data_IF_241780279578
#
_entry.id   IF_241780279578
#
_cell.length_a   1.000
_cell.length_b   1.000
_cell.length_c   1.000
_cell.angle_alpha   90.00
_cell.angle_beta   90.00
_cell.angle_gamma   90.00
#
_symmetry.space_group_name_H-M   'P 1'
#
loop_
_entity.id
_entity.type
_entity.pdbx_description
1 polymer ?
#
# COMPACT_ATOMS: atom_id res chain seq x y z
N UNK A 1 -30.69 -19.49 18.61
CA UNK A 1 -30.00 -18.41 18.82
C UNK A 1 -30.34 -17.21 19.75
N UNK A 2 -29.28 -16.76 20.14
CA UNK A 2 -29.64 -15.79 21.45
C UNK A 2 -29.93 -14.66 20.52
N UNK A 3 -30.86 -13.51 20.28
CA UNK A 3 -30.63 -12.56 20.06
C UNK A 3 -30.60 -10.84 20.48
N UNK A 4 -29.81 -10.58 21.14
CA UNK A 4 -29.65 -9.19 22.01
C UNK A 4 -29.76 -8.16 21.58
N UNK A 5 -30.65 -7.05 21.96
CA UNK A 5 -30.95 -6.07 21.53
C UNK A 5 -29.95 -5.19 21.87
N UNK A 6 -28.87 -4.92 22.37
CA UNK A 6 -27.35 -4.43 22.80
C UNK A 6 -25.87 -4.93 22.48
N UNK A 7 -25.99 -5.76 21.57
CA UNK A 7 -24.95 -7.62 21.16
C UNK A 7 -24.69 -7.95 22.47
N UNK A 8 -23.75 -8.84 22.25
CA UNK A 8 -22.84 -9.46 23.73
C UNK A 8 -22.00 -9.15 24.42
N UNK A 9 -21.91 -9.47 25.32
CA UNK A 9 -21.07 -9.65 26.44
C UNK A 9 -19.48 -10.15 25.89
N UNK A 10 -18.36 -9.01 26.31
CA UNK A 10 -17.04 -9.95 25.63
C UNK A 10 -16.01 -9.86 26.73
N UNK A 11 -15.03 -11.10 26.20
CA UNK A 11 -14.31 -11.60 27.02
C UNK A 11 -12.76 -10.53 27.52
N UNK A 12 -11.69 -10.90 28.74
CA UNK A 12 -10.81 -10.09 28.30
C UNK A 12 -9.92 -9.38 27.53
N UNK A 13 -9.80 -10.85 26.31
CA UNK A 13 -9.72 -10.67 24.82
C UNK A 13 -10.28 -9.76 23.71
N UNK A 14 -11.57 -9.46 24.20
CA UNK A 14 -12.21 -9.01 23.13
C UNK A 14 -13.66 -10.02 22.39
N UNK A 15 -13.36 -11.18 22.92
CA UNK A 15 -14.01 -12.23 22.24
C UNK A 15 -15.91 -12.19 23.11
N UNK A 16 -16.96 -12.15 21.84
CA UNK A 16 -17.99 -12.37 22.17
C UNK A 16 -18.17 -13.34 23.12
N UNK A 17 -18.78 -13.47 23.85
CA UNK A 17 -19.49 -14.38 25.00
C UNK A 17 -20.84 -14.71 25.08
N UNK A 18 -21.56 -16.00 25.34
CA UNK A 18 -22.99 -16.35 24.53
C UNK A 18 -23.97 -15.85 26.00
N UNK A 19 -23.79 -14.22 26.15
CA UNK A 19 -24.37 -13.38 27.12
C UNK A 19 -24.91 -12.14 26.42
N UNK A 20 -25.83 -11.27 26.62
CA UNK A 20 -26.65 -10.18 26.53
C UNK A 20 -26.12 -8.98 27.01
N UNK A 21 -25.70 -8.18 26.43
CA UNK A 21 -25.33 -6.61 27.52
C UNK A 21 -26.53 -6.25 28.05
N UNK A 22 -26.68 -5.64 29.54
CA UNK A 22 -27.45 -5.01 29.93
C UNK A 22 -28.08 -3.43 29.28
N UNK A 23 -27.22 -2.69 28.63
CA UNK A 23 -26.75 -1.21 28.18
C UNK A 23 -26.45 -1.52 26.84
N UNK A 24 -26.47 -0.38 25.91
CA UNK A 24 -25.64 -0.37 24.74
C UNK A 24 -23.88 -0.42 24.82
N UNK A 25 -23.44 -0.19 24.18
CA UNK A 25 -21.79 -0.69 24.49
C UNK A 25 -21.44 0.95 24.48
N UNK A 26 -20.34 0.95 25.46
CA UNK A 26 -20.01 2.77 25.29
C UNK A 26 -19.16 2.88 24.26
N UNK A 27 -19.21 4.03 23.48
CA UNK A 27 -18.47 4.58 22.41
C UNK A 27 -16.76 3.77 22.55
N UNK A 28 -16.44 3.41 21.30
CA UNK A 28 -15.05 2.86 21.40
C UNK A 28 -14.22 3.93 22.14
N UNK A 29 -13.29 3.55 23.24
CA UNK A 29 -12.60 4.87 23.57
C UNK A 29 -11.43 5.36 22.55
N UNK A 30 -11.19 6.97 22.24
CA UNK A 30 -11.09 7.19 21.65
C UNK A 30 -9.17 7.51 21.20
N UNK A 31 -8.83 6.27 21.70
CA UNK A 31 -7.08 5.69 21.36
C UNK A 31 -6.40 6.78 20.37
N UNK A 32 -5.71 7.51 20.73
CA UNK A 32 -5.49 8.41 19.94
C UNK A 32 -4.36 6.91 19.16
N UNK A 33 -4.77 6.52 18.17
CA UNK A 33 -4.03 6.03 16.99
C UNK A 33 -4.58 6.40 15.54
N UNK A 34 -3.69 7.21 14.72
CA UNK A 34 -4.23 7.58 13.42
C UNK A 34 -4.07 6.21 12.72
N UNK A 35 -5.26 6.12 13.04
CA UNK A 35 -5.70 4.52 12.40
C UNK A 35 -7.21 5.36 11.58
N UNK A 36 -7.18 5.73 10.38
CA UNK A 36 -8.45 5.69 9.44
C UNK A 36 -8.83 4.35 9.21
N UNK A 37 -10.17 3.90 9.54
CA UNK A 37 -10.53 3.00 8.70
C UNK A 37 -10.70 2.96 7.47
N UNK A 38 -10.44 2.12 6.21
CA UNK A 38 -10.55 2.31 4.96
C UNK A 38 -11.41 2.18 4.39
N UNK A 39 -11.51 3.40 3.52
CA UNK A 39 -12.53 3.90 2.95
C UNK A 39 -13.29 2.83 1.74
N UNK A 40 -14.36 2.42 2.40
CA UNK A 40 -14.79 1.18 1.54
C UNK A 40 -16.70 2.12 0.74
N UNK A 41 -16.12 2.85 0.19
CA UNK A 41 -16.99 3.36 -1.25
C UNK A 41 -17.73 2.67 -2.27
N UNK A 42 -19.18 2.85 -3.28
CA UNK A 42 -19.48 2.54 -4.20
C UNK A 42 -18.81 2.91 -5.33
N UNK A 43 -18.43 4.70 -5.58
CA UNK A 43 -17.46 5.46 -6.30
C UNK A 43 -16.29 5.20 -6.33
N UNK A 44 -15.67 5.66 -7.58
CA UNK A 44 -14.66 5.93 -7.79
C UNK A 44 -14.12 7.17 -8.25
N UNK A 45 -13.41 7.71 -7.50
CA UNK A 45 -13.11 9.32 -7.29
C UNK A 45 -11.40 9.15 -8.10
N UNK A 46 -11.27 9.77 -9.52
CA UNK A 46 -10.63 9.28 -10.32
C UNK A 46 -8.60 10.49 -9.49
N UNK A 47 -9.48 11.76 -9.04
CA UNK A 47 -8.31 12.41 -8.31
C UNK A 47 -7.85 11.76 -6.18
N UNK A 48 -8.33 10.57 -6.32
CA UNK A 48 -8.35 10.34 -4.88
C UNK A 48 -9.59 10.82 -4.12
N UNK A 49 -9.80 10.52 -3.04
CA UNK A 49 -10.70 11.00 -1.60
C UNK A 49 -10.51 12.07 -1.13
N UNK A 50 -11.22 12.92 -0.99
CA UNK A 50 -11.19 13.87 0.19
C UNK A 50 -11.12 13.38 1.63
N UNK A 51 -10.30 14.26 2.58
CA UNK A 51 -9.84 13.90 3.91
C UNK A 51 -10.92 14.70 4.87
N UNK A 52 -11.24 13.79 5.90
CA UNK A 52 -11.71 14.98 6.79
C UNK A 52 -10.77 15.53 7.87
N UNK A 53 -11.38 16.60 8.52
CA UNK A 53 -10.07 17.19 9.53
C UNK A 53 -9.25 16.53 10.61
N UNK A 54 -9.05 15.18 10.08
CA UNK A 54 -8.01 14.13 11.03
C UNK A 54 -7.05 13.73 10.00
N UNK A 55 -7.16 14.00 8.75
CA UNK A 55 -6.74 13.61 7.44
C UNK A 55 -6.72 12.61 6.93
N UNK A 56 -8.35 11.14 7.42
CA UNK A 56 -8.50 10.10 7.21
C UNK A 56 -9.67 10.45 5.66
N UNK A 57 -9.10 9.05 4.60
CA UNK A 57 -9.95 9.60 3.20
C UNK A 57 -11.75 9.44 4.07
N UNK A 58 -12.54 10.13 3.43
CA UNK A 58 -14.00 10.02 3.62
C UNK A 58 -14.67 9.51 1.96
N UNK A 59 -16.08 9.19 1.66
CA UNK A 59 -16.50 8.91 0.66
C UNK A 59 -17.03 10.13 0.60
N UNK A 60 -16.16 11.27 -0.51
CA UNK A 60 -15.86 12.26 -0.75
C UNK A 60 -14.83 12.33 -2.06
N UNK A 61 -15.24 12.84 -2.96
CA UNK A 61 -14.09 12.69 -4.35
C UNK A 61 -13.55 14.25 -3.84
N UNK A 62 -11.87 14.16 -3.91
CA UNK A 62 -11.16 15.12 -3.86
C UNK A 62 -11.35 16.11 -5.26
N UNK A 63 -11.00 17.08 -5.07
CA UNK A 63 -11.24 18.16 -6.35
C UNK A 63 -9.68 17.98 -7.01
N UNK A 64 -9.49 18.17 -8.22
CA UNK A 64 -8.43 17.51 -8.86
C UNK A 64 -7.21 19.34 -8.08
N UNK A 65 -6.09 18.82 -7.69
CA UNK A 65 -5.21 19.71 -7.02
C UNK A 65 -5.17 20.97 -8.46
N UNK A 66 -4.42 22.12 -8.29
CA UNK A 66 -3.99 22.66 -8.96
C UNK A 66 -2.70 22.72 -9.62
N UNK A 67 -2.11 22.77 -10.84
CA UNK A 67 -0.60 22.51 -11.30
C UNK A 67 0.31 23.97 -10.01
N UNK A 68 1.28 23.30 -9.78
CA UNK A 68 1.78 24.01 -9.02
C UNK A 68 2.76 24.57 -10.00
N UNK A 69 2.51 25.98 -10.38
CA UNK A 69 3.68 26.58 -11.37
C UNK A 69 4.27 27.42 -10.57
N UNK A 70 5.32 26.99 -9.84
CA UNK A 70 6.41 27.80 -9.46
C UNK A 70 8.05 27.48 -9.98
N UNK A 71 8.55 28.47 -9.88
CA UNK A 71 10.27 28.32 -9.71
C UNK A 71 11.10 27.71 -9.13
N UNK A 72 10.30 27.14 -7.55
CA UNK A 72 11.36 26.66 -6.65
C UNK A 72 11.38 25.02 -6.60
N UNK A 73 12.67 24.73 -6.78
CA UNK A 73 13.45 23.74 -6.24
C UNK A 73 13.46 23.10 -4.82
N UNK A 74 12.57 22.29 -4.20
CA UNK A 74 12.69 21.53 -2.70
C UNK A 74 13.56 20.54 -2.81
N UNK A 75 14.61 20.14 -2.25
CA UNK A 75 15.22 19.21 -1.89
C UNK A 75 14.25 18.42 -1.28
N UNK A 76 13.14 18.69 -0.45
CA UNK A 76 12.28 17.82 0.51
C UNK A 76 10.66 17.81 -0.31
N UNK A 77 10.90 17.99 -1.13
CA UNK A 77 9.80 18.69 -1.86
C UNK A 77 8.58 19.62 -1.25
N UNK A 78 7.07 19.81 -1.93
CA UNK A 78 6.62 21.04 -1.56
C UNK A 78 5.39 20.89 -0.35
N UNK A 79 5.16 21.91 0.42
CA UNK A 79 4.27 21.61 1.50
C UNK A 79 2.46 21.01 0.67
N UNK A 80 1.76 20.75 1.50
CA UNK A 80 0.71 20.35 1.14
C UNK A 80 -0.40 21.33 1.86
N UNK A 81 -1.84 21.18 1.05
CA UNK A 81 -2.91 22.35 2.29
C UNK A 81 -3.22 21.21 2.69
N UNK A 82 -4.79 21.57 2.96
CA UNK A 82 -5.33 20.86 4.17
C UNK A 82 -6.43 19.51 3.29
N UNK A 83 -6.15 20.15 1.51
CA UNK A 83 -6.92 19.20 0.96
C UNK A 83 -5.99 18.18 0.08
N UNK A 84 -4.30 18.26 0.71
CA UNK A 84 -3.53 16.98 0.60
C UNK A 84 -2.57 17.60 -0.80
N UNK A 85 -3.10 19.24 -1.42
CA UNK A 85 -2.50 19.44 -2.71
C UNK A 85 -1.25 20.51 -2.01
N UNK A 86 -0.24 19.97 -3.19
CA UNK A 86 1.05 20.84 -3.32
C UNK A 86 0.81 21.97 -3.29
N UNK A 87 1.44 23.13 -2.31
CA UNK A 87 1.61 24.94 -2.31
C UNK A 87 2.65 25.07 -2.24
N UNK A 88 3.24 26.15 -3.22
CA UNK A 88 4.71 26.65 -3.54
C UNK A 88 5.04 27.26 -2.11
N UNK A 89 5.67 26.47 -1.26
CA UNK A 89 6.27 26.25 -0.65
C UNK A 89 7.14 25.05 -0.34
N UNK A 90 8.57 25.34 0.47
CA UNK A 90 9.29 23.95 0.16
C UNK A 90 8.78 23.64 1.83
N UNK A 91 8.81 22.19 1.79
CA UNK A 91 8.83 21.45 3.22
C UNK A 91 9.85 22.20 3.89
N UNK A 92 10.15 22.07 5.32
CA UNK A 92 10.90 22.46 6.23
C UNK A 92 11.95 20.65 6.21
N UNK A 93 13.23 21.29 5.98
CA UNK A 93 13.83 20.10 6.35
C UNK A 93 13.22 19.47 7.91
N UNK A 94 13.16 18.14 7.81
CA UNK A 94 12.63 17.11 8.81
C UNK A 94 14.11 17.21 9.83
N UNK A 95 14.00 17.47 10.78
CA UNK A 95 14.90 17.09 12.03
C UNK A 95 15.54 15.79 12.34
N UNK A 96 16.25 15.04 11.39
CA UNK A 96 16.32 13.94 11.24
C UNK A 96 17.96 14.02 12.00
N UNK A 97 18.12 12.74 12.52
CA UNK A 97 19.39 12.69 13.20
C UNK A 97 20.40 11.55 11.93
N UNK A 98 21.99 11.84 11.59
CA UNK A 98 22.09 11.23 10.77
C UNK A 98 21.86 9.60 10.83
N UNK A 99 21.82 8.71 9.95
CA UNK A 99 21.53 7.39 10.09
C UNK A 99 22.43 6.69 10.16
N UNK A 100 23.21 6.10 11.00
CA UNK A 100 24.45 5.14 10.81
C UNK A 100 24.12 4.41 11.17
N UNK A 101 23.57 3.09 9.98
CA UNK A 101 23.33 1.89 9.96
C UNK A 101 24.56 1.32 9.00
N UNK A 102 24.92 0.77 9.41
CA UNK A 102 26.43 -0.63 8.73
C UNK A 102 25.52 -1.61 7.49
N UNK A 103 24.95 -1.37 6.81
CA UNK A 103 23.66 -1.66 6.05
C UNK A 103 23.66 -1.46 4.66
N UNK A 104 23.67 -2.10 3.58
CA UNK A 104 23.38 -1.53 2.55
C UNK A 104 21.94 -2.10 2.07
N UNK A 105 20.77 -0.83 1.31
CA UNK A 105 19.81 -1.21 0.79
C UNK A 105 19.75 -0.82 -0.51
N UNK A 106 19.31 -1.94 -1.55
CA UNK A 106 19.51 -1.59 -3.00
C UNK A 106 18.33 -0.88 -3.44
N UNK A 107 17.19 -0.86 -2.67
CA UNK A 107 15.70 0.26 -2.47
C UNK A 107 15.90 1.43 -2.09
N UNK A 108 17.25 1.72 -0.90
CA UNK A 108 17.19 2.52 -0.32
C UNK A 108 16.47 2.37 1.24
N UNK A 109 16.46 3.30 2.32
CA UNK A 109 15.63 2.76 3.47
C UNK A 109 14.58 3.25 3.73
N UNK A 110 13.86 2.46 4.53
CA UNK A 110 12.18 3.05 4.75
C UNK A 110 12.16 4.22 5.75
N UNK A 111 11.31 5.16 5.52
CA UNK A 111 11.11 6.28 6.68
C UNK A 111 10.46 6.19 7.16
N UNK A 112 10.54 6.97 8.10
CA UNK A 112 9.49 7.00 9.89
C UNK A 112 8.49 7.99 9.32
N UNK A 113 7.58 8.51 9.86
CA UNK A 113 6.00 9.27 9.76
C UNK A 113 6.87 10.96 9.95
N UNK A 114 8.15 11.26 10.11
CA UNK A 114 8.70 12.72 9.92
C UNK A 114 9.65 12.62 8.59
N UNK A 115 9.49 11.27 7.70
CA UNK A 115 10.18 11.31 6.43
C UNK A 115 11.68 11.09 6.75
N UNK A 116 12.31 10.91 8.37
CA UNK A 116 13.49 10.13 8.50
C UNK A 116 13.89 8.73 8.38
N UNK A 117 15.24 8.90 7.52
CA UNK A 117 15.56 7.25 6.89
C UNK A 117 15.65 6.57 8.60
N UNK A 118 15.18 5.30 8.19
CA UNK A 118 15.31 4.43 9.03
C UNK A 118 16.06 3.22 9.14
N UNK A 119 16.70 2.17 9.84
CA UNK A 119 17.95 0.93 9.68
C UNK A 119 16.55 -0.07 9.22
N UNK A 120 16.29 -0.12 7.98
CA UNK A 120 15.39 -0.99 7.34
C UNK A 120 15.22 -0.95 5.90
N UNK A 121 15.44 -1.39 5.14
CA UNK A 121 15.65 -1.80 3.88
C UNK A 121 14.11 -1.53 3.21
N UNK A 122 13.43 -0.75 2.26
CA UNK A 122 12.22 -0.75 1.78
C UNK A 122 12.27 -2.07 0.88
N UNK A 123 10.61 -2.45 0.77
CA UNK A 123 10.53 -3.72 0.05
C UNK A 123 10.22 -3.04 -1.25
N UNK A 124 11.46 -4.07 -2.04
CA UNK A 124 11.30 -4.04 -3.68
C UNK A 124 10.28 -4.09 -4.23
N UNK A 125 9.86 -3.54 -5.53
CA UNK A 125 9.03 -3.84 -6.03
C UNK A 125 8.67 -5.62 -5.89
N UNK A 126 7.37 -6.00 -5.69
CA UNK A 126 7.25 -6.87 -5.52
C UNK A 126 7.19 -7.74 -7.36
N UNK A 127 8.31 -8.64 -6.93
CA UNK A 127 8.44 -9.58 -8.38
C UNK A 127 6.94 -9.90 -9.55
N UNK A 128 7.33 -9.70 -10.63
CA UNK A 128 6.18 -9.48 -11.36
C UNK A 128 5.56 -10.77 -11.47
N UNK A 129 3.99 -10.70 -11.29
CA UNK A 129 2.89 -12.08 -11.28
C UNK A 129 3.75 -13.08 -12.23
N UNK A 130 3.99 -13.84 -11.82
CA UNK A 130 4.12 -15.36 -12.95
C UNK A 130 3.78 -14.75 -14.00
N UNK A 131 3.46 -14.88 -15.25
CA UNK A 131 3.16 -14.74 -16.41
C UNK A 131 2.23 -15.79 -16.63
N UNK A 132 1.22 -15.65 -16.39
CA UNK A 132 0.51 -17.13 -16.66
C UNK A 132 -0.80 -16.99 -18.21
N UNK A 133 -0.10 -15.94 -18.82
CA UNK A 133 -0.19 -16.06 -20.66
C UNK A 133 0.05 -16.84 -21.22
N UNK A 134 -1.08 -17.89 -22.08
CA UNK A 134 -0.50 -19.06 -22.37
C UNK A 134 -0.68 -18.63 -23.58
N UNK A 135 0.66 -18.43 -24.18
CA UNK A 135 1.28 -19.36 -25.31
C UNK A 135 2.52 -18.72 -25.68
N UNK A 136 3.34 -17.78 -24.93
CA UNK A 136 4.73 -18.11 -25.28
C UNK A 136 5.62 -18.82 -24.51
N UNK A 137 6.19 -19.82 -25.18
CA UNK A 137 7.44 -21.00 -24.82
C UNK A 137 8.70 -20.05 -25.07
N UNK A 138 9.58 -20.32 -23.76
CA UNK A 138 10.97 -19.61 -24.01
C UNK A 138 11.60 -20.08 -25.29
N UNK A 139 12.27 -19.27 -25.63
CA UNK A 139 13.22 -19.53 -26.54
C UNK A 139 13.95 -20.51 -26.61
N UNK A 140 13.45 -21.80 -27.45
CA UNK A 140 14.86 -22.89 -27.41
C UNK A 140 16.06 -22.45 -28.16
N UNK A 141 17.30 -22.43 -26.88
CA UNK A 141 18.63 -22.46 -27.77
C UNK A 141 19.38 -23.69 -27.52
N UNK A 142 19.34 -24.18 -28.61
CA UNK A 142 20.10 -25.76 -28.04
C UNK A 142 20.93 -26.03 -29.14
N UNK A 143 22.04 -27.11 -28.90
CA UNK A 143 23.49 -27.02 -29.51
C UNK A 143 23.09 -28.02 -31.09
N UNK A 144 22.17 -28.47 -30.75
CA UNK A 144 22.00 -29.84 -32.05
C UNK A 144 20.98 -29.40 -32.72
N UNK A 145 20.52 -29.97 -33.94
CA UNK A 145 19.68 -29.66 -35.07
C UNK A 145 18.68 -31.52 -34.91
N UNK A 146 17.87 -31.30 -35.15
CA UNK A 146 16.71 -32.01 -35.79
C UNK A 146 16.13 -32.01 -37.03
N UNK A 147 16.20 -33.23 -37.51
CA UNK A 147 15.48 -33.62 -39.16
C UNK A 147 14.31 -33.32 -39.32
N UNK A 148 13.63 -33.71 -37.97
CA UNK A 148 11.93 -33.91 -37.86
C UNK A 148 11.44 -32.69 -37.26
N UNK A 149 12.32 -31.67 -36.58
CA UNK A 149 11.95 -30.91 -35.40
C UNK A 149 11.95 -31.57 -33.68
N UNK A 150 11.74 -30.62 -33.03
CA UNK A 150 12.25 -30.76 -31.29
C UNK A 150 10.65 -31.41 -31.18
N UNK A 151 11.33 -32.70 -30.04
CA UNK A 151 10.13 -32.86 -28.75
C UNK A 151 9.38 -31.55 -28.68
N UNK A 152 8.20 -32.16 -27.61
CA UNK A 152 7.53 -31.03 -26.71
C UNK A 152 7.77 -31.35 -25.44
N UNK A 153 7.43 -30.67 -24.68
CA UNK A 153 7.21 -31.35 -23.00
C UNK A 153 5.38 -31.15 -23.02
N UNK A 154 4.90 -31.56 -21.64
CA UNK A 154 3.62 -31.16 -21.28
C UNK A 154 3.04 -30.08 -21.58
N UNK A 155 3.40 -29.16 -22.02
CA UNK A 155 2.86 -27.41 -21.90
C UNK A 155 3.13 -27.83 -23.79
N UNK A 156 3.62 -28.24 -24.54
CA UNK A 156 3.08 -28.26 -26.05
C UNK A 156 4.70 -27.38 -26.40
N UNK A 157 5.59 -27.11 -25.48
CA UNK A 157 6.87 -26.07 -26.18
C UNK A 157 8.12 -26.77 -26.59
N UNK A 158 8.69 -26.32 -27.14
CA UNK A 158 10.01 -27.68 -27.59
C UNK A 158 10.78 -27.44 -26.75
N UNK A 159 11.78 -28.83 -26.83
CA UNK A 159 12.84 -29.06 -25.70
C UNK A 159 13.75 -29.55 -26.86
N UNK A 160 15.26 -29.55 -26.24
CA UNK A 160 16.23 -30.03 -26.56
C UNK A 160 16.59 -31.57 -26.86
N UNK A 161 15.42 -32.06 -27.61
CA UNK A 161 15.70 -33.35 -27.66
C UNK A 161 15.08 -33.38 -28.89
N UNK A 162 15.45 -34.90 -29.96
CA UNK A 162 14.97 -35.37 -30.76
C UNK A 162 13.67 -36.99 -29.93
#
# INVERSE_FOLDING_TARGET
MLHCEHGFESDANGCDVCRCRSRPAPPPPITDNRECSPVRCRQYCEHGWKKDARGCDICECAEPCPEVMCMLHCEHGFESDSNGCDVCRCREQPACSEVMCDMYCEHGFEKDANDCDICRCRSGPAPPPPRTDNRECPPVRCRQYCEHGWKKDARGCDICEC
#
